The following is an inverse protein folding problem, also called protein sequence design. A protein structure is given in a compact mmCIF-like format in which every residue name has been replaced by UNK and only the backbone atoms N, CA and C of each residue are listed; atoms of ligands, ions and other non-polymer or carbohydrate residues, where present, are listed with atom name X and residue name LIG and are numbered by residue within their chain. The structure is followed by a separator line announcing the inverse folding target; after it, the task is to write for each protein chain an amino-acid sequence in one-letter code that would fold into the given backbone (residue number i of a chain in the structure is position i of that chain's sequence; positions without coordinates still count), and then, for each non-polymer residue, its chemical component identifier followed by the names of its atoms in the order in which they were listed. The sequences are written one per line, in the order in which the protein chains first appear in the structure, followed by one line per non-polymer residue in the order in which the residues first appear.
data_IF_951710609593
#
_entry.id   IF_951710609593
#
_cell.length_a   1.000
_cell.length_b   1.000
_cell.length_c   1.000
_cell.angle_alpha   90.00
_cell.angle_beta   90.00
_cell.angle_gamma   90.00
#
_symmetry.space_group_name_H-M   'P 1'
#
loop_
_entity.id
_entity.type
_entity.pdbx_description
1 polymer ?
#
# COMPACT_ATOMS: atom_id res chain seq x y z
N UNK A 1 30.21 9.35 -1.03
CA UNK A 1 29.42 8.27 -0.23
C UNK A 1 28.03 8.69 -1.32
N UNK A 2 27.51 7.52 -1.47
CA UNK A 2 26.15 7.51 -1.79
C UNK A 2 25.07 7.68 -0.47
N UNK A 3 24.26 8.03 -0.29
CA UNK A 3 22.90 7.73 0.51
C UNK A 3 22.86 6.45 0.64
N UNK A 4 22.28 6.25 1.50
CA UNK A 4 21.89 4.83 2.10
C UNK A 4 20.51 4.68 1.84
N UNK A 5 19.36 3.93 1.44
CA UNK A 5 18.08 3.90 1.20
C UNK A 5 17.53 2.28 1.50
N UNK A 6 16.94 1.73 2.44
CA UNK A 6 15.98 0.92 2.81
C UNK A 6 14.77 0.75 2.15
N UNK A 7 14.15 -0.29 1.51
CA UNK A 7 12.57 -0.10 0.87
C UNK A 7 12.48 -1.61 1.92
N UNK A 8 11.27 -1.09 2.56
CA UNK A 8 10.62 -2.12 3.90
C UNK A 8 9.41 -3.38 2.66
N UNK A 9 9.04 -3.05 1.32
CA UNK A 9 8.11 -3.96 0.88
C UNK A 9 8.39 -4.09 -0.62
N UNK A 10 8.12 -4.99 -1.46
CA UNK A 10 8.30 -4.61 -2.82
C UNK A 10 8.18 -3.54 -3.47
N UNK A 11 8.55 -2.85 -4.68
CA UNK A 11 8.47 -1.49 -4.59
C UNK A 11 8.51 -2.16 -6.72
N UNK A 12 7.71 -1.15 -7.66
CA UNK A 12 7.67 -1.18 -9.22
C UNK A 12 9.31 -1.11 -9.26
N UNK A 13 9.68 -1.92 -10.50
CA UNK A 13 10.91 -1.83 -10.84
C UNK A 13 11.46 -0.43 -11.47
N UNK A 14 10.96 0.36 -12.24
CA UNK A 14 10.71 2.08 -12.26
C UNK A 14 11.43 2.48 -11.37
N UNK A 15 10.54 2.19 -10.24
CA UNK A 15 10.88 3.27 -9.23
C UNK A 15 12.32 2.64 -8.46
N UNK A 16 12.41 1.37 -8.59
CA UNK A 16 13.86 1.37 -7.90
C UNK A 16 14.72 1.35 -8.70
N UNK A 17 14.63 1.23 -10.14
CA UNK A 17 15.80 1.99 -11.06
C UNK A 17 16.00 3.65 -10.55
N UNK A 18 14.85 4.57 -10.65
CA UNK A 18 15.23 5.61 -9.72
C UNK A 18 15.84 5.79 -8.79
N UNK A 19 15.63 5.24 -7.54
CA UNK A 19 16.50 5.44 -6.26
C UNK A 19 17.83 5.01 -6.72
N UNK A 20 17.95 4.18 -7.47
CA UNK A 20 19.21 3.46 -7.35
C UNK A 20 20.11 4.43 -8.28
N UNK A 21 19.88 5.31 -8.82
CA UNK A 21 20.69 6.34 -9.76
C UNK A 21 20.60 7.08 -8.57
N UNK A 22 20.31 7.16 -7.70
CA UNK A 22 20.54 8.89 -6.70
C UNK A 22 21.52 8.08 -5.21
N UNK A 23 21.10 6.74 -4.93
CA UNK A 23 21.56 6.10 -3.56
C UNK A 23 21.76 4.72 -3.55
N UNK A 24 22.28 3.90 -2.74
CA UNK A 24 22.37 2.79 -2.54
C UNK A 24 21.32 2.01 -1.76
N UNK A 25 20.32 1.14 -2.69
CA UNK A 25 18.97 0.68 -2.26
C UNK A 25 19.14 -0.94 -1.78
N UNK A 26 18.78 -0.54 -0.49
CA UNK A 26 18.51 -2.07 -0.14
C UNK A 26 16.95 -2.73 0.07
N UNK A 27 16.92 -3.22 -1.36
CA UNK A 27 15.30 -3.03 -1.14
C UNK A 27 14.83 -4.82 -1.14
N UNK A 28 13.51 -4.95 -0.61
CA UNK A 28 12.79 -5.91 0.00
C UNK A 28 12.19 -5.82 -1.42
N UNK A 29 12.59 -7.00 -2.45
CA UNK A 29 11.97 -7.16 -3.88
C UNK A 29 11.22 -8.72 -3.42
N UNK A 30 10.72 -9.07 -2.14
CA UNK A 30 10.06 -10.80 -1.61
C UNK A 30 8.77 -10.38 -1.76
N UNK A 31 7.94 -11.45 -1.85
CA UNK A 31 6.48 -11.14 -1.59
C UNK A 31 5.97 -11.37 -0.07
N UNK A 32 6.95 -11.53 1.10
CA UNK A 32 7.11 -11.47 2.25
C UNK A 32 7.15 -10.09 2.97
N UNK A 33 6.89 -9.87 4.18
CA UNK A 33 6.82 -8.82 4.99
C UNK A 33 7.75 -8.80 5.97
N UNK A 34 8.89 -8.24 5.60
CA UNK A 34 9.73 -8.37 6.71
C UNK A 34 9.34 -8.02 8.45
N UNK A 35 10.08 -8.78 9.33
CA UNK A 35 9.68 -8.54 10.58
C UNK A 35 9.84 -6.95 11.21
N UNK A 36 9.63 -6.51 12.46
CA UNK A 36 10.45 -5.12 12.53
C UNK A 36 11.59 -5.26 12.84
N UNK A 37 12.25 -6.53 13.53
CA UNK A 37 13.83 -6.76 13.84
C UNK A 37 14.70 -6.61 12.81
N UNK A 38 14.27 -7.19 11.25
CA UNK A 38 14.63 -7.20 10.72
C UNK A 38 14.63 -5.93 9.42
N UNK A 39 13.54 -5.02 9.77
CA UNK A 39 13.28 -3.81 8.92
C UNK A 39 14.66 -3.03 9.81
N UNK A 40 14.35 -3.24 11.40
CA UNK A 40 16.00 -2.35 12.01
C UNK A 40 17.04 -2.19 11.69
N UNK A 41 17.07 -3.90 11.55
CA UNK A 41 18.58 -4.13 11.28
C UNK A 41 19.02 -3.24 9.94
N UNK A 42 18.48 -3.78 9.05
CA UNK A 42 18.63 -2.84 7.41
C UNK A 42 18.80 -1.25 7.72
N UNK A 43 17.99 -1.06 8.59
CA UNK A 43 17.68 0.49 8.87
C UNK A 43 18.75 1.17 9.55
N UNK A 44 19.33 1.11 10.67
CA UNK A 44 20.31 1.59 11.48
C UNK A 44 21.34 2.13 11.61
N UNK A 45 21.60 1.91 9.78
CA UNK A 45 22.89 3.16 9.23
C UNK A 45 22.38 3.40 7.89
N UNK A 46 21.37 3.64 7.67
CA UNK A 46 20.35 3.88 6.24
C UNK A 46 20.21 5.86 6.86
N UNK A 47 20.53 6.25 5.62
CA UNK A 47 20.24 7.65 5.29
C UNK A 47 18.65 7.83 5.27
N UNK A 48 18.25 6.92 4.62
CA UNK A 48 16.20 7.04 4.22
C UNK A 48 15.63 5.84 3.88
N UNK A 49 14.84 5.74 4.04
CA UNK A 49 13.99 4.62 4.04
C UNK A 49 12.40 4.98 3.48
N UNK A 50 11.90 3.95 2.63
CA UNK A 50 10.47 3.88 2.17
C UNK A 50 9.69 2.64 3.12
N UNK A 51 8.55 3.34 3.82
CA UNK A 51 7.42 2.33 4.65
C UNK A 51 6.21 2.38 3.14
N UNK A 52 5.44 1.08 4.11
CA UNK A 52 4.08 0.95 3.58
C UNK A 52 3.24 0.18 4.65
N UNK A 53 2.15 0.11 4.48
CA UNK A 53 0.96 -0.13 5.52
C UNK A 53 1.09 -0.93 6.48
N UNK A 54 1.98 -2.19 6.08
CA UNK A 54 2.25 -3.20 7.15
C UNK A 54 3.76 -2.62 8.31
N UNK A 55 4.14 -1.52 7.86
CA UNK A 55 5.41 -1.06 8.92
C UNK A 55 4.75 -0.11 10.16
N UNK A 56 5.32 -0.21 11.17
CA UNK A 56 4.52 0.69 12.19
C UNK A 56 6.48 1.15 12.81
N UNK A 57 6.18 2.67 12.81
CA UNK A 57 7.76 3.57 13.44
C UNK A 57 7.56 4.40 14.33
N UNK A 58 8.26 4.27 15.56
CA UNK A 58 7.92 4.72 16.79
C UNK A 58 9.19 5.53 17.41
N UNK A 59 9.39 6.19 18.55
CA UNK A 59 10.62 7.00 19.19
C UNK A 59 11.48 5.95 19.45
N UNK A 60 11.11 4.95 19.75
CA UNK A 60 12.43 3.52 19.79
C UNK A 60 13.19 2.96 18.40
N UNK A 61 12.45 2.96 17.53
CA UNK A 61 12.84 2.47 16.44
C UNK A 61 13.63 3.94 15.67
N UNK A 62 13.27 4.70 15.95
CA UNK A 62 14.00 5.72 15.59
C UNK A 62 15.45 6.36 15.84
N UNK A 63 15.30 6.35 17.43
CA UNK A 63 16.32 6.10 18.59
C UNK A 63 17.54 4.77 18.19
N UNK A 64 16.98 4.05 17.33
CA UNK A 64 18.24 3.05 16.96
C UNK A 64 18.72 3.38 15.66
N UNK A 65 18.32 4.30 14.78
CA UNK A 65 18.74 4.80 13.70
C UNK A 65 19.13 6.60 13.80
N UNK A 66 19.98 6.33 13.94
CA UNK A 66 20.79 7.98 13.87
C UNK A 66 20.98 8.44 13.00
N UNK A 67 21.34 7.71 12.05
CA UNK A 67 21.60 8.65 10.76
C UNK A 67 20.20 8.94 9.89
N UNK A 68 19.11 8.79 10.05
CA UNK A 68 17.98 8.28 9.18
C UNK A 68 17.44 9.95 9.74
N UNK A 69 17.28 10.48 8.36
CA UNK A 69 17.29 11.89 7.59
C UNK A 69 15.66 11.96 6.94
N UNK A 70 15.27 11.21 6.36
CA UNK A 70 14.21 10.88 5.44
C UNK A 70 12.86 9.89 5.50
N UNK A 71 11.58 9.91 5.95
CA UNK A 71 10.72 8.31 5.50
C UNK A 71 9.92 8.82 4.61
N UNK A 72 9.55 8.17 3.74
CA UNK A 72 8.93 8.19 2.64
C UNK A 72 7.85 7.34 3.00
N UNK A 73 7.10 7.81 3.12
CA UNK A 73 5.27 6.73 3.21
C UNK A 73 4.78 6.43 1.89
N UNK A 74 4.79 5.27 1.26
CA UNK A 74 4.27 5.33 0.39
C UNK A 74 2.52 4.87 0.56
N UNK A 75 1.88 5.70 1.31
CA UNK A 75 0.49 5.96 1.66
C UNK A 75 0.20 7.09 2.30
N UNK A 76 -1.35 7.31 2.34
CA UNK A 76 -1.89 8.06 2.56
C UNK A 76 -2.13 8.32 4.21
N UNK A 77 -2.50 7.32 4.36
CA UNK A 77 -2.96 7.31 6.42
C UNK A 77 -1.92 6.76 7.21
N UNK A 78 -1.51 7.42 8.06
CA UNK A 78 -0.26 7.36 8.74
C UNK A 78 -0.46 6.92 10.61
N UNK A 79 -1.72 6.82 10.93
CA UNK A 79 -1.78 6.31 12.28
C UNK A 79 -0.97 5.22 12.74
N UNK A 80 -0.04 4.43 12.08
CA UNK A 80 0.92 3.68 12.40
C UNK A 80 2.42 4.43 12.80
N UNK A 81 2.60 5.35 12.21
CA UNK A 81 3.83 6.27 12.47
C UNK A 81 3.84 7.21 13.36
N UNK A 82 4.47 7.39 14.58
CA UNK A 82 4.82 8.77 15.65
C UNK A 82 5.72 10.03 14.49
N UNK A 83 5.01 10.55 14.13
CA UNK A 83 5.08 11.68 13.04
C UNK A 83 6.00 12.65 14.18
N UNK A 84 5.41 12.68 15.02
CA UNK A 84 5.70 13.55 16.21
C UNK A 84 7.19 13.46 16.71
N UNK A 85 7.63 11.97 16.79
CA UNK A 85 8.43 11.62 17.43
C UNK A 85 9.36 11.93 15.87
N UNK A 86 8.80 11.39 14.39
CA UNK A 86 10.59 11.46 13.33
C UNK A 86 10.54 13.24 13.74
N UNK A 87 9.44 14.73 14.07
CA UNK A 87 9.74 15.68 14.24
C UNK A 87 10.96 15.86 15.06
N UNK A 88 10.77 15.70 16.69
CA UNK A 88 11.83 15.60 17.45
C UNK A 88 12.92 14.95 17.31
N UNK A 89 13.41 13.96 16.52
CA UNK A 89 14.35 13.69 15.67
C UNK A 89 14.87 14.30 14.05
N UNK A 90 14.26 15.34 13.85
CA UNK A 90 14.72 16.26 13.04
C UNK A 90 14.47 15.54 11.23
N UNK A 91 13.70 14.42 10.92
CA UNK A 91 13.78 13.58 10.31
C UNK A 91 12.54 13.72 9.57
N UNK A 92 12.51 13.61 8.53
CA UNK A 92 11.58 14.02 7.43
C UNK A 92 10.59 12.98 7.30
N UNK A 93 8.97 13.02 7.02
CA UNK A 93 7.98 12.29 7.41
C UNK A 93 7.14 13.01 5.76
N UNK A 94 7.19 12.05 5.06
CA UNK A 94 6.06 12.14 3.88
C UNK A 94 5.21 11.12 3.81
N UNK A 95 4.60 11.81 2.87
CA UNK A 95 3.18 10.71 2.45
C UNK A 95 3.13 11.02 1.17
N UNK A 96 1.52 10.15 0.54
CA UNK A 96 1.16 10.34 -1.32
C UNK A 96 -0.63 11.15 -0.24
N UNK A 97 -0.77 12.09 -0.42
CA UNK A 97 -2.36 12.90 -0.02
C UNK A 97 -3.30 12.20 -1.22
N UNK A 98 -3.19 12.36 -2.01
CA UNK A 98 -4.26 12.48 -3.00
C UNK A 98 -4.23 11.36 -4.47
N UNK A 99 -2.70 10.73 -4.71
CA UNK A 99 -2.59 9.88 -5.59
C UNK A 99 -3.72 8.82 -5.66
N UNK A 100 -4.05 7.97 -4.22
CA UNK A 100 -4.97 6.99 -4.20
C UNK A 100 -6.29 7.12 -4.75
N UNK A 101 -7.23 8.22 -3.76
CA UNK A 101 -8.08 8.46 -3.74
C UNK A 101 -8.96 8.09 -5.37
N UNK A 102 -8.59 8.57 -6.40
CA UNK A 102 -9.45 7.98 -7.93
C UNK A 102 -9.41 6.83 -7.85
N UNK A 103 -8.53 6.23 -7.89
CA UNK A 103 -8.45 4.62 -8.24
C UNK A 103 -9.26 3.73 -6.42
N UNK A 104 -9.06 4.31 -5.80
CA UNK A 104 -9.86 3.68 -4.87
C UNK A 104 -11.29 3.91 -4.72
N UNK A 105 -11.80 4.80 -4.77
CA UNK A 105 -13.22 5.25 -5.30
C UNK A 105 -13.25 4.21 -6.71
N UNK A 106 -12.86 4.10 -8.02
CA UNK A 106 -12.85 3.37 -8.86
C UNK A 106 -13.06 2.02 -8.80
N UNK A 107 -11.96 1.19 -7.48
CA UNK A 107 -12.70 -0.26 -7.18
C UNK A 107 -13.40 -0.32 -6.39
N UNK A 108 -13.93 0.78 -5.43
CA UNK A 108 -15.28 0.88 -4.27
C UNK A 108 -16.47 0.89 -5.50
N UNK A 109 -16.30 1.72 -6.80
CA UNK A 109 -17.74 1.21 -7.40
C UNK A 109 -17.92 -0.11 -7.96
N UNK A 110 -16.63 -0.40 -8.32
CA UNK A 110 -16.61 -1.56 -9.44
C UNK A 110 -16.98 -3.09 -8.02
N UNK A 111 -16.65 -2.79 -7.14
CA UNK A 111 -16.80 -3.98 -5.91
C UNK A 111 -18.19 -3.68 -5.69
N UNK A 112 -18.93 -2.78 -5.34
CA UNK A 112 -20.34 -2.20 -5.20
C UNK A 112 -21.25 -2.92 -6.22
N UNK A 113 -20.95 -2.55 -7.88
CA UNK A 113 -21.24 -3.61 -8.78
C UNK A 113 -21.24 -4.69 -8.81
N UNK A 114 -20.00 -5.00 -8.80
CA UNK A 114 -19.83 -6.61 -8.30
C UNK A 114 -20.57 -7.69 -7.63
N UNK A 115 -20.85 -7.10 -6.66
CA UNK A 115 -22.02 -7.38 -5.36
C UNK A 115 -23.09 -7.19 -6.00
N UNK A 116 -24.04 -5.88 -6.14
CA UNK A 116 -25.08 -5.70 -6.58
C UNK A 116 -26.03 -6.52 -7.67
N UNK A 117 -24.44 -6.66 -8.28
CA UNK A 117 -25.06 -7.63 -9.88
C UNK A 117 -24.52 -9.19 -9.64
N UNK A 118 -24.51 -9.50 -8.60
CA UNK A 118 -23.97 -11.20 -8.59
C UNK A 118 -22.99 -11.73 -9.56
N UNK A 119 -21.86 -10.97 -9.75
CA UNK A 119 -20.75 -10.66 -11.33
C UNK A 119 -19.96 -12.24 -10.84
N UNK A 120 -19.52 -12.48 -9.09
CA UNK A 120 -18.62 -13.44 -9.15
C UNK A 120 -20.09 -15.00 -9.06
N UNK A 121 -21.07 -14.97 -8.69
CA UNK A 121 -21.56 -16.06 -8.91
C UNK A 121 -22.17 -16.41 -10.57
N UNK A 122 -22.07 -15.03 -11.01
CA UNK A 122 -22.73 -15.37 -12.99
C UNK A 122 -20.85 -16.46 -13.40
N UNK A 123 -19.72 -15.35 -13.16
CA UNK A 123 -18.38 -15.65 -13.79
C UNK A 123 -18.29 -17.29 -12.98
N UNK A 124 -18.31 -17.93 -11.84
CA UNK A 124 -18.51 -18.98 -11.65
C UNK A 124 -19.14 -20.35 -12.20
N UNK A 125 -21.01 -19.34 -12.51
CA UNK A 125 -21.71 -20.24 -13.04
C UNK A 125 -21.26 -20.76 -14.64
N UNK A 126 -20.37 -19.50 -15.06
CA UNK A 126 -20.08 -19.62 -16.47
C UNK A 126 -19.03 -20.72 -16.97
N UNK A 127 -17.79 -20.51 -15.81
CA UNK A 127 -16.46 -21.08 -15.37
C UNK A 127 -16.94 -22.93 -15.58
N UNK A 128 -18.06 -23.50 -14.48
CA UNK A 128 -18.63 -24.40 -14.20
C UNK A 128 -19.13 -25.50 -15.35
N UNK A 129 -19.27 -24.76 -16.42
CA UNK A 129 -20.03 -25.01 -17.94
C UNK A 129 -21.15 -26.10 -17.36
N UNK A 130 -22.05 -25.73 -16.93
CA UNK A 130 -23.11 -25.48 -16.38
C UNK A 130 -24.15 -24.78 -17.21
N UNK A 131 -23.38 -23.58 -17.86
CA UNK A 131 -24.23 -22.66 -18.89
C UNK A 131 -24.84 -23.77 -20.10
N UNK A 132 -25.88 -23.54 -20.13
CA UNK A 132 -26.56 -24.37 -21.29
C UNK A 132 -27.94 -23.28 -22.22
N UNK A 133 -27.76 -22.08 -22.24
CA UNK A 133 -28.19 -21.23 -22.40
C UNK A 133 -29.16 -20.34 -21.11
N UNK A 134 -29.69 -19.60 -21.93
CA UNK A 134 -30.49 -18.01 -20.87
C UNK A 134 -31.62 -18.78 -19.80
N UNK A 135 -31.16 -18.71 -18.75
CA UNK A 135 -32.54 -18.85 -17.68
C UNK A 135 -31.99 -18.00 -16.91
N UNK A 136 -33.62 -17.10 -16.03
CA UNK A 136 -33.45 -16.09 -15.48
C UNK A 136 -32.48 -16.78 -14.06
N UNK A 137 -31.45 -15.83 -13.69
CA UNK A 137 -30.95 -16.65 -12.51
C UNK A 137 -30.13 -14.90 -11.58
N UNK A 138 -29.71 -15.28 -10.81
CA UNK A 138 -28.92 -14.82 -10.27
C UNK A 138 -29.77 -12.85 -10.46
N UNK A 139 -30.85 -12.75 -10.04
CA UNK A 139 -31.23 -11.39 -9.96
C UNK A 139 -30.52 -10.46 -8.86
N UNK A 140 -30.60 -9.37 -9.34
CA UNK A 140 -29.47 -8.49 -8.95
C UNK A 140 -30.14 -7.34 -8.87
N UNK A 141 -29.66 -5.90 -7.57
CA UNK A 141 -30.33 -5.15 -7.62
C UNK A 141 -29.25 -3.47 -8.35
N UNK A 142 -30.31 -3.08 -8.92
CA UNK A 142 -29.71 -2.11 -10.03
C UNK A 142 -29.26 -0.86 -8.93
N UNK A 143 -28.57 0.19 -9.28
CA UNK A 143 -27.92 1.68 -8.49
C UNK A 143 -29.18 2.17 -8.84
N UNK A 144 -29.89 2.31 -9.49
CA UNK A 144 -31.09 3.31 -10.18
C UNK A 144 -32.04 3.65 -9.27
N UNK A 145 -32.30 2.86 -8.41
CA UNK A 145 -33.38 3.07 -7.60
C UNK A 145 -33.56 2.59 -6.63
N UNK A 146 -31.84 2.65 -5.65
CA UNK A 146 -32.15 2.54 -4.07
C UNK A 146 -31.26 3.03 -3.41
N UNK A 147 -30.29 3.18 -3.09
CA UNK A 147 -29.46 3.65 -1.83
C UNK A 147 -28.30 4.93 -1.98
N UNK A 148 -28.58 5.35 -3.16
CA UNK A 148 -27.64 6.42 -3.51
C UNK A 148 -28.90 7.91 -2.97
N UNK A 149 -30.08 7.80 -3.51
CA UNK A 149 -31.24 9.00 -3.08
C UNK A 149 -31.83 8.72 -1.35
N UNK A 150 -30.86 8.24 -0.94
CA UNK A 150 -31.70 8.23 0.92
C UNK A 150 -31.21 9.72 1.78
#
# INVERSE_FOLDING_TARGET
MKPRIVTTHRIHPDTLALLETAAEVISNQSDSTMSREEVLLRTNDADAMMVFMPDSIDADFLSACPNLKVIGAALKGYDNFDVEACTRHGIWFTIVPDLLTIPTAELTIGLLLSITRNMLQGDNYIRSRQFNGWTPRFYGTGLTLSLIHI
#
